data_IF_031625478167
#
_entry.id   IF_031625478167
#
_cell.length_a   1.000
_cell.length_b   1.000
_cell.length_c   1.000
_cell.angle_alpha   90.00
_cell.angle_beta   90.00
_cell.angle_gamma   90.00
#
_symmetry.space_group_name_H-M   'P 1'
#
loop_
_entity.id
_entity.type
_entity.pdbx_description
1 polymer ?
#
# COMPACT_ATOMS: atom_id res chain seq x y z
N UNK A 1 31.85 -14.90 -13.24
CA UNK A 1 30.98 -13.68 -11.89
C UNK A 1 31.07 -12.18 -13.06
N UNK A 2 29.73 -11.95 -13.95
CA UNK A 2 30.08 -10.25 -14.31
C UNK A 2 29.49 -10.02 -13.03
N UNK A 3 30.41 -9.02 -12.95
CA UNK A 3 30.35 -7.73 -11.81
C UNK A 3 29.72 -6.84 -12.46
N UNK A 4 28.25 -6.35 -12.16
CA UNK A 4 27.34 -4.80 -12.45
C UNK A 4 27.57 -4.48 -14.01
N UNK A 5 27.05 -4.76 -14.50
CA UNK A 5 26.70 -3.94 -15.83
C UNK A 5 26.35 -3.13 -16.16
N UNK A 6 27.24 -1.91 -17.15
CA UNK A 6 26.44 -0.42 -17.14
C UNK A 6 24.98 -0.37 -17.21
N UNK A 7 24.34 0.50 -17.15
CA UNK A 7 22.94 0.65 -17.38
C UNK A 7 22.75 0.79 -19.02
N UNK A 8 21.59 -0.22 -19.17
CA UNK A 8 21.37 0.16 -20.98
C UNK A 8 20.53 1.24 -21.12
N UNK A 9 19.41 1.37 -22.39
CA UNK A 9 18.85 2.30 -22.72
C UNK A 9 17.48 1.39 -22.01
N UNK A 10 17.59 0.32 -22.34
CA UNK A 10 16.03 -0.19 -21.58
C UNK A 10 16.16 0.01 -19.73
N UNK A 11 17.21 0.06 -19.49
CA UNK A 11 16.93 0.38 -17.73
C UNK A 11 16.67 1.36 -17.10
N UNK A 12 17.26 2.57 -18.06
CA UNK A 12 16.59 3.98 -18.33
C UNK A 12 15.41 4.53 -18.41
N UNK A 13 15.12 3.90 -19.92
CA UNK A 13 13.45 3.68 -19.62
C UNK A 13 12.58 3.12 -18.72
N UNK A 14 13.22 2.11 -18.18
CA UNK A 14 12.35 1.93 -17.13
C UNK A 14 12.20 2.08 -15.83
N UNK A 15 13.02 3.22 -15.13
CA UNK A 15 13.41 4.06 -14.52
C UNK A 15 12.84 5.36 -14.90
N UNK A 16 12.49 6.07 -16.07
CA UNK A 16 12.00 6.67 -16.61
C UNK A 16 10.48 6.66 -16.66
N UNK A 17 9.80 5.33 -16.67
CA UNK A 17 8.53 4.91 -16.66
C UNK A 17 7.95 5.20 -15.20
N UNK A 18 9.01 4.29 -14.43
CA UNK A 18 8.66 4.37 -12.99
C UNK A 18 8.33 5.54 -12.57
N UNK A 19 9.23 6.71 -12.59
CA UNK A 19 9.19 8.17 -12.29
C UNK A 19 8.06 8.39 -12.75
N UNK A 20 7.93 8.38 -13.89
CA UNK A 20 6.36 9.24 -14.63
C UNK A 20 5.64 8.80 -13.90
N UNK A 21 5.01 7.45 -13.49
CA UNK A 21 4.15 6.81 -12.85
C UNK A 21 4.25 7.36 -11.54
N UNK A 22 4.69 7.39 -10.71
CA UNK A 22 4.77 7.74 -9.31
C UNK A 22 4.79 9.27 -9.14
N UNK A 23 5.15 10.13 -10.21
CA UNK A 23 5.36 11.48 -10.21
C UNK A 23 6.52 12.37 -9.74
N UNK A 24 7.47 11.36 -9.87
CA UNK A 24 8.99 11.96 -9.22
C UNK A 24 10.08 11.79 -9.90
N UNK A 25 9.47 12.53 -11.00
CA UNK A 25 10.70 12.76 -11.99
C UNK A 25 11.15 14.26 -11.98
N UNK A 26 11.04 15.05 -11.29
CA UNK A 26 11.16 16.03 -10.62
C UNK A 26 12.32 16.03 -9.28
N UNK A 27 12.12 15.19 -9.14
CA UNK A 27 13.19 14.20 -7.64
C UNK A 27 14.10 13.65 -8.89
N UNK A 28 14.67 13.02 -9.77
CA UNK A 28 15.55 12.57 -10.15
C UNK A 28 17.08 12.65 -9.93
N UNK A 29 16.93 13.86 -9.74
CA UNK A 29 18.91 14.70 -9.46
C UNK A 29 18.70 14.88 -8.15
N UNK A 30 17.85 14.62 -7.28
CA UNK A 30 17.68 14.79 -5.60
C UNK A 30 18.43 14.29 -4.88
N UNK A 31 19.26 14.28 -3.94
CA UNK A 31 19.83 13.35 -2.76
C UNK A 31 18.47 12.88 -2.10
N UNK A 32 18.21 11.31 -1.95
CA UNK A 32 17.50 10.82 -0.88
C UNK A 32 17.64 11.72 0.17
N UNK A 33 18.24 12.16 1.19
CA UNK A 33 18.04 12.69 2.26
C UNK A 33 17.58 13.71 2.11
N UNK A 34 17.50 14.45 0.94
CA UNK A 34 16.64 15.85 1.29
C UNK A 34 15.40 15.81 0.96
N UNK A 35 14.85 14.57 0.72
CA UNK A 35 13.29 14.31 -0.13
C UNK A 35 12.64 14.04 1.06
N UNK A 36 11.20 14.32 1.47
CA UNK A 36 10.37 14.20 2.11
C UNK A 36 10.18 13.06 2.80
N UNK A 37 8.91 12.90 3.76
CA UNK A 37 9.02 11.45 3.81
C UNK A 37 7.80 10.83 2.93
N UNK A 38 6.89 11.59 2.16
CA UNK A 38 6.33 11.05 1.07
C UNK A 38 6.97 11.09 0.10
N UNK A 39 7.59 11.92 -0.04
CA UNK A 39 8.95 12.06 -1.67
C UNK A 39 9.69 10.31 -1.65
N UNK A 40 10.24 10.30 -0.77
CA UNK A 40 10.77 9.04 -0.40
C UNK A 40 10.47 8.01 -0.74
N UNK A 41 8.74 8.32 -0.20
CA UNK A 41 8.68 6.40 -0.20
C UNK A 41 7.83 6.93 -2.02
N UNK A 42 7.25 7.73 -2.36
CA UNK A 42 6.89 7.26 -3.47
C UNK A 42 8.17 6.86 -4.74
N UNK A 43 9.57 7.23 -4.29
CA UNK A 43 10.91 7.15 -4.67
C UNK A 43 11.31 5.82 -4.37
N UNK A 44 11.16 5.29 -3.28
CA UNK A 44 11.06 4.13 -3.16
C UNK A 44 10.28 2.58 -3.82
N UNK A 45 8.72 3.39 -4.24
CA UNK A 45 7.81 2.44 -5.07
C UNK A 45 8.29 2.55 -6.51
N UNK A 46 8.63 3.97 -6.39
CA UNK A 46 9.40 3.71 -8.00
C UNK A 46 10.74 2.91 -8.53
N UNK A 47 11.52 2.77 -7.94
CA UNK A 47 12.51 1.94 -7.56
C UNK A 47 12.23 0.73 -7.84
N UNK A 48 11.41 0.37 -6.89
CA UNK A 48 10.55 -1.51 -7.38
C UNK A 48 9.53 -1.44 -8.74
N UNK A 49 9.06 -0.28 -9.04
CA UNK A 49 8.33 -0.59 -10.12
C UNK A 49 9.10 -0.57 -11.28
N UNK A 50 10.56 0.09 -11.73
CA UNK A 50 12.18 0.52 -12.53
C UNK A 50 12.07 -1.50 -12.54
N UNK A 51 11.77 -2.18 -11.55
CA UNK A 51 12.40 -3.81 -11.65
C UNK A 51 11.56 -4.36 -12.89
N UNK A 52 9.95 -3.54 -13.35
CA UNK A 52 9.07 -4.44 -14.10
C UNK A 52 8.09 -5.58 -13.39
N UNK A 53 8.28 -5.45 -11.98
CA UNK A 53 7.53 -6.54 -11.41
C UNK A 53 5.86 -6.85 -11.65
N UNK A 54 5.79 -7.69 -11.27
CA UNK A 54 4.26 -8.01 -11.51
C UNK A 54 3.43 -8.17 -10.31
N UNK A 55 4.25 -8.20 -9.33
CA UNK A 55 4.06 -8.32 -7.82
C UNK A 55 5.04 -7.26 -7.12
N UNK A 56 3.74 -6.41 -6.36
CA UNK A 56 4.69 -5.21 -5.34
C UNK A 56 4.24 -5.54 -4.28
N UNK A 57 5.37 -6.32 -3.09
CA UNK A 57 4.93 -6.42 -1.90
C UNK A 57 5.47 -5.18 -1.16
N UNK A 58 4.65 -4.45 0.02
CA UNK A 58 5.19 -3.31 0.58
C UNK A 58 4.68 -3.72 1.98
N UNK A 59 5.30 -3.38 3.06
CA UNK A 59 5.65 -3.34 4.51
C UNK A 59 5.33 -1.74 4.56
N UNK A 60 3.58 -1.87 5.12
CA UNK A 60 2.95 -0.78 5.61
C UNK A 60 3.75 0.78 4.97
N UNK A 61 3.41 0.72 3.62
CA UNK A 61 3.52 1.79 2.92
C UNK A 61 2.86 2.98 3.05
N UNK A 62 2.33 3.29 3.87
CA UNK A 62 1.46 4.98 4.56
C UNK A 62 2.35 5.11 6.17
N UNK A 63 3.21 3.91 6.70
CA UNK A 63 3.60 4.53 7.95
C UNK A 63 4.27 5.58 7.99
N UNK A 64 4.18 6.18 9.36
CA UNK A 64 4.97 7.19 9.64
C UNK A 64 4.71 8.94 8.56
N UNK A 65 3.70 8.63 7.71
CA UNK A 65 3.15 9.74 6.84
C UNK A 65 2.07 10.49 7.84
N UNK A 66 1.71 11.48 7.31
CA UNK A 66 0.76 12.35 7.73
C UNK A 66 -0.43 11.82 6.65
N UNK A 67 -1.85 12.18 7.38
CA UNK A 67 -3.08 11.38 6.25
C UNK A 67 -2.84 11.97 4.58
N UNK A 68 -2.82 13.29 5.00
CA UNK A 68 -2.19 14.03 3.61
C UNK A 68 -1.44 12.96 2.44
N UNK A 69 -0.37 12.53 2.95
CA UNK A 69 0.28 11.95 2.23
C UNK A 69 0.12 9.93 1.94
N UNK A 70 -0.44 9.79 3.58
CA UNK A 70 -1.06 8.15 3.49
C UNK A 70 -2.19 8.47 2.41
N UNK A 71 -3.20 9.21 2.32
CA UNK A 71 -4.12 9.34 1.28
C UNK A 71 -3.24 9.08 -0.49
N UNK A 72 -2.39 9.80 -0.49
CA UNK A 72 -1.58 10.05 -1.81
C UNK A 72 -0.37 8.54 -2.20
N UNK A 73 -0.09 8.17 -1.39
CA UNK A 73 0.16 6.76 -1.74
C UNK A 73 -0.59 6.05 -2.05
N UNK A 74 -2.14 5.74 -0.98
CA UNK A 74 -2.84 4.85 -1.48
C UNK A 74 -3.23 5.33 -2.88
N UNK A 75 -3.85 6.47 -3.00
CA UNK A 75 -3.86 7.28 -4.29
C UNK A 75 -2.85 6.34 -5.67
N UNK A 76 -2.13 6.27 -5.47
CA UNK A 76 -1.05 5.71 -6.48
C UNK A 76 -0.92 4.42 -6.37
N UNK A 77 -0.94 3.76 -5.35
CA UNK A 77 -0.96 2.47 -5.20
C UNK A 77 -2.08 1.79 -5.98
N UNK A 78 -3.35 2.74 -5.64
CA UNK A 78 -4.97 1.95 -6.53
C UNK A 78 -4.45 2.35 -8.48
N UNK A 79 -3.94 3.61 -8.53
CA UNK A 79 -3.93 3.71 -9.88
C UNK A 79 -3.15 2.43 -10.52
N UNK A 80 -1.71 2.60 -9.80
CA UNK A 80 -0.32 1.55 -10.77
C UNK A 80 -1.15 0.24 -10.78
N UNK A 81 -2.00 -0.21 -9.60
CA UNK A 81 -2.43 -1.72 -10.04
C UNK A 81 -3.91 -1.37 -11.00
N UNK A 82 -4.19 -0.70 -10.81
CA UNK A 82 -5.61 -0.75 -11.88
C UNK A 82 -4.80 -0.68 -13.31
N UNK A 83 -3.98 0.48 -13.29
CA UNK A 83 -3.29 0.46 -14.85
C UNK A 83 -2.59 0.16 -15.88
N UNK A 84 -1.75 -1.10 -14.66
CA UNK A 84 -0.75 -2.27 -15.47
C UNK A 84 -0.91 -3.41 -14.98
N UNK A 85 -2.27 -3.61 -14.53
CA UNK A 85 -3.07 -5.16 -13.81
C UNK A 85 -1.72 -5.74 -12.78
N UNK A 86 -1.47 -4.79 -11.93
CA UNK A 86 0.06 -4.88 -11.29
C UNK A 86 -0.64 -5.46 -10.21
N UNK A 87 0.08 -6.64 -9.01
CA UNK A 87 -1.02 -7.06 -7.99
C UNK A 87 -0.21 -6.78 -7.17
N UNK A 88 -0.59 -5.84 -6.01
CA UNK A 88 -0.24 -5.41 -4.85
C UNK A 88 -0.50 -5.91 -3.81
N UNK A 89 0.66 -6.41 -2.50
CA UNK A 89 0.51 -7.00 -1.56
C UNK A 89 0.53 -5.69 -0.54
N UNK A 90 0.07 -5.43 0.24
CA UNK A 90 0.91 -4.55 1.47
C UNK A 90 0.03 -5.01 3.11
N UNK A 91 1.04 -5.21 3.77
CA UNK A 91 0.94 -5.22 5.51
C UNK A 91 0.23 -4.05 5.96
N UNK A 92 -0.24 -3.95 7.05
CA UNK A 92 -1.12 -2.57 7.70
C UNK A 92 -1.53 -3.08 8.72
N UNK A 93 -1.79 -2.33 9.94
CA UNK A 93 -1.93 -2.69 11.13
C UNK A 93 -3.40 -1.91 11.33
N UNK A 94 -3.53 -0.88 10.10
CA UNK A 94 -4.74 -0.37 10.37
C UNK A 94 -6.18 -0.83 9.48
N UNK A 95 -7.28 -1.46 10.62
CA UNK A 95 -8.30 -1.90 9.75
C UNK A 95 -9.06 -1.13 8.82
N UNK A 96 -9.09 -0.07 8.83
CA UNK A 96 -10.20 0.83 7.71
C UNK A 96 -9.27 0.94 6.70
N UNK A 97 -7.78 1.56 6.47
CA UNK A 97 -7.12 1.56 5.41
C UNK A 97 -7.00 -0.10 4.87
N UNK A 98 -7.10 -1.19 5.66
CA UNK A 98 -7.43 -2.42 5.01
C UNK A 98 -8.44 -2.45 4.18
N UNK A 99 -9.55 -2.55 4.94
CA UNK A 99 -10.90 -2.24 4.60
C UNK A 99 -11.00 -1.52 3.31
N UNK A 100 -10.68 -0.32 2.84
CA UNK A 100 -10.46 0.56 2.19
C UNK A 100 -9.97 0.41 0.87
N UNK A 101 -8.88 0.53 1.10
CA UNK A 101 -8.42 0.18 0.29
C UNK A 101 -7.74 -1.38 -0.96
N UNK A 102 -8.35 -2.43 -0.04
CA UNK A 102 -8.51 -3.70 -0.70
C UNK A 102 -9.55 -4.16 -1.39
N UNK A 103 -9.27 -4.86 -2.41
CA UNK A 103 -10.10 -5.68 -2.90
C UNK A 103 -10.06 -7.36 -1.95
N UNK A 104 -9.34 -7.74 -1.54
CA UNK A 104 -8.91 -9.08 -0.50
C UNK A 104 -7.99 -8.58 0.60
N UNK A 105 -8.33 -9.17 2.05
CA UNK A 105 -7.89 -9.79 2.67
C UNK A 105 -7.60 -10.61 3.23
N UNK A 106 -6.01 -10.82 3.83
CA UNK A 106 -5.74 -12.06 4.67
C UNK A 106 -5.19 -11.55 5.72
N UNK A 107 -6.01 -11.80 7.07
CA UNK A 107 -5.78 -11.79 8.40
C UNK A 107 -5.04 -12.83 8.83
N UNK A 108 -4.11 -12.95 9.91
CA UNK A 108 -3.16 -13.40 10.34
C UNK A 108 -3.12 -13.60 11.30
N UNK A 109 -2.79 -14.15 12.21
CA UNK A 109 -2.66 -14.38 14.09
C UNK A 109 -1.69 -15.39 14.64
N UNK A 110 -0.71 -15.05 15.42
CA UNK A 110 0.34 -16.42 15.37
C UNK A 110 0.55 -16.97 14.69
N UNK A 111 0.89 -16.51 13.41
CA UNK A 111 1.57 -16.97 12.22
C UNK A 111 0.37 -18.25 11.57
N UNK A 112 -0.90 -17.99 11.60
CA UNK A 112 -1.76 -18.94 11.29
C UNK A 112 -3.27 -17.99 10.58
N UNK A 113 -3.40 -18.44 9.64
CA UNK A 113 -4.73 -17.57 8.81
C UNK A 113 -5.92 -17.75 9.58
N UNK A 114 -6.41 -16.51 9.85
CA UNK A 114 -7.79 -16.80 10.57
C UNK A 114 -9.26 -16.47 9.62
N UNK A 115 -8.36 -15.08 8.31
CA UNK A 115 -9.10 -15.19 7.74
C UNK A 115 -8.97 -14.61 6.08
N UNK A 116 -9.63 -15.30 5.23
CA UNK A 116 -9.57 -14.89 3.30
C UNK A 116 -10.64 -14.46 2.80
N UNK A 117 -10.59 -13.45 2.47
CA UNK A 117 -11.89 -12.94 1.96
C UNK A 117 -11.68 -11.58 1.58
N UNK A 118 -13.53 -11.08 1.08
CA UNK A 118 -13.64 -9.82 0.45
C UNK A 118 -13.40 -9.11 2.04
N UNK A 119 -13.45 -7.74 1.69
CA UNK A 119 -13.68 -6.48 3.06
C UNK A 119 -15.15 -6.34 3.76
N UNK A 120 -15.67 -6.52 3.10
CA UNK A 120 -16.92 -6.50 3.84
C UNK A 120 -17.39 -7.47 4.51
N UNK A 121 -16.94 -9.38 4.12
CA UNK A 121 -16.68 -10.20 4.84
C UNK A 121 -15.70 -10.19 6.59
N UNK A 122 -15.11 -9.67 6.07
CA UNK A 122 -13.79 -8.62 7.19
C UNK A 122 -14.58 -8.56 8.34
N UNK A 123 -15.49 -7.52 8.13
CA UNK A 123 -15.97 -6.29 8.91
C UNK A 123 -17.16 -7.00 9.93
N UNK A 124 -16.59 -8.07 10.79
CA UNK A 124 -17.81 -8.54 11.72
C UNK A 124 -17.30 -9.44 12.63
N UNK A 125 -18.10 -8.85 14.00
CA UNK A 125 -17.43 -9.03 15.47
C UNK A 125 -16.56 -10.53 15.32
N UNK A 126 -17.35 -11.50 15.01
CA UNK A 126 -17.17 -13.02 14.97
C UNK A 126 -15.51 -13.20 14.51
N UNK A 127 -15.09 -12.23 13.71
CA UNK A 127 -13.72 -12.51 12.68
C UNK A 127 -13.15 -11.30 13.54
N UNK A 128 -13.13 -10.35 13.64
CA UNK A 128 -12.06 -8.89 14.46
C UNK A 128 -12.15 -9.69 15.49
N UNK A 129 -12.91 -10.27 16.73
CA UNK A 129 -12.31 -10.69 17.79
C UNK A 129 -11.56 -11.94 18.05
N UNK A 130 -11.34 -12.42 16.79
CA UNK A 130 -10.53 -13.80 16.72
C UNK A 130 -8.97 -13.15 16.53
N UNK A 131 -9.15 -11.78 15.47
CA UNK A 131 -7.61 -11.11 15.25
C UNK A 131 -7.29 -10.41 16.49
N UNK A 132 -8.28 -9.90 16.52
CA UNK A 132 -7.64 -8.51 18.07
C UNK A 132 -7.84 -8.80 19.53
N UNK A 133 -8.50 -9.78 19.57
CA UNK A 133 -8.96 -10.38 21.40
C UNK A 133 -9.88 -9.28 21.78
N UNK A 134 -10.65 -8.76 21.00
CA UNK A 134 -11.84 -7.54 21.73
C UNK A 134 -12.67 -7.45 20.46
N UNK A 135 -13.69 -6.90 20.94
CA UNK A 135 -15.08 -6.22 19.78
C UNK A 135 -14.86 -5.12 19.35
N UNK A 136 -15.47 -4.81 18.36
CA UNK A 136 -15.63 -3.40 17.33
C UNK A 136 -16.59 -3.04 17.12
N UNK A 137 -17.04 -1.33 17.43
CA UNK A 137 -17.96 -1.20 16.86
C UNK A 137 -18.16 -0.35 15.02
N UNK A 138 -19.36 -0.09 14.36
CA UNK A 138 -18.92 -0.59 13.10
C UNK A 138 -20.18 0.99 12.17
N UNK A 139 -19.66 1.17 11.69
CA UNK A 139 -19.81 2.58 11.27
C UNK A 139 -20.27 2.42 9.17
N UNK A 140 -21.16 2.74 8.64
CA UNK A 140 -20.49 2.90 7.18
C UNK A 140 -20.30 4.10 6.70
N UNK A 141 -19.17 3.74 5.87
CA UNK A 141 -18.19 5.09 5.13
C UNK A 141 -19.65 6.11 4.66
N UNK A 142 -19.53 7.36 4.70
CA UNK A 142 -20.31 7.88 4.11
C UNK A 142 -20.46 8.14 2.42
N UNK A 143 -18.86 8.07 2.01
CA UNK A 143 -19.01 8.13 0.73
C UNK A 143 -18.60 6.61 -0.08
N UNK A 144 -18.58 5.50 0.66
CA UNK A 144 -18.01 4.38 0.24
C UNK A 144 -19.22 2.94 0.33
N UNK A 145 -19.65 3.49 1.10
CA UNK A 145 -20.55 2.68 1.62
C UNK A 145 -20.39 1.28 2.68
N UNK A 146 -18.49 0.74 2.82
CA UNK A 146 -18.22 0.07 3.23
C UNK A 146 -18.10 0.38 4.71
N UNK A 147 -18.35 -0.66 5.32
CA UNK A 147 -18.26 -0.46 6.55
C UNK A 147 -17.14 -0.49 7.09
N UNK A 148 -16.83 0.29 8.29
CA UNK A 148 -15.53 0.73 8.57
C UNK A 148 -15.30 0.82 10.45
N UNK A 149 -14.66 0.37 11.44
CA UNK A 149 -14.27 0.92 12.50
C UNK A 149 -14.14 1.78 13.23
N UNK A 150 -14.84 2.14 14.29
CA UNK A 150 -14.63 3.03 15.01
C UNK A 150 -14.48 2.74 16.29
N UNK A 151 -13.84 4.19 16.96
CA UNK A 151 -13.25 4.38 18.19
C UNK A 151 -14.39 4.42 19.17
N UNK A 152 -13.90 3.22 20.53
CA UNK A 152 -15.02 2.98 21.54
C UNK A 152 -15.39 4.28 22.43
N UNK A 153 -16.32 4.32 22.83
CA UNK A 153 -16.73 5.48 23.22
C UNK A 153 -16.16 5.29 25.13
N UNK A 154 -15.45 6.38 25.66
CA UNK A 154 -15.24 5.91 26.85
C UNK A 154 -16.35 5.94 27.64
#
# INVERSE_FOLDING_TARGET
>A
MRTFSFPRREDEAAVQEALDMTGTTDLAERGLATLSGGERQKVSIAAALAQQTRILLLDEPAAFLDPGHEADIHRLLAKINRERELTVVSVTHDINSAVLMSDRILALKDGQKLFFGCPGELMHNEILQRVYDRPFQFVDHPQTGRRIVVADAP
#
